data_IF_793139912724
#
_entry.id   IF_793139912724
#
_cell.length_a   1.000
_cell.length_b   1.000
_cell.length_c   1.000
_cell.angle_alpha   90.00
_cell.angle_beta   90.00
_cell.angle_gamma   90.00
#
_symmetry.space_group_name_H-M   'P 1'
#
loop_
_entity.id
_entity.type
_entity.pdbx_description
1 polymer ?
#
# COMPACT_ATOMS: atom_id res chain seq x y z
N UNK A 1 6.44 16.48 -9.71
CA UNK A 1 6.47 15.45 -10.15
C UNK A 1 5.93 13.59 -9.06
N UNK A 2 5.01 13.15 -9.80
CA UNK A 2 4.54 12.58 -8.81
C UNK A 2 5.11 11.55 -8.57
N UNK A 3 6.40 10.64 -9.17
CA UNK A 3 6.58 9.39 -8.61
C UNK A 3 8.16 10.15 -7.34
N UNK A 4 8.62 11.33 -7.49
CA UNK A 4 9.38 12.08 -6.69
C UNK A 4 8.98 12.41 -5.58
N UNK A 5 7.49 12.76 -5.28
CA UNK A 5 6.66 12.99 -4.09
C UNK A 5 6.80 11.82 -3.53
N UNK A 6 6.08 10.49 -4.12
CA UNK A 6 6.06 9.59 -3.56
C UNK A 6 7.52 9.11 -2.84
N UNK A 7 8.44 8.91 -3.40
CA UNK A 7 9.23 8.39 -2.87
C UNK A 7 9.59 9.38 -1.20
N UNK A 8 9.82 10.59 -1.62
CA UNK A 8 9.88 11.95 -0.67
C UNK A 8 8.39 10.87 0.88
N UNK A 9 7.79 10.69 0.24
CA UNK A 9 6.62 10.41 1.69
C UNK A 9 6.76 8.99 2.10
N UNK A 10 7.71 8.22 1.37
CA UNK A 10 7.86 6.56 2.01
C UNK A 10 9.29 7.09 2.44
N UNK A 11 10.04 7.88 2.39
CA UNK A 11 11.28 8.06 2.84
C UNK A 11 11.06 8.67 4.18
N UNK A 12 9.97 9.79 4.51
CA UNK A 12 9.26 10.55 5.60
C UNK A 12 8.93 9.28 6.53
N UNK A 13 8.26 8.13 6.22
CA UNK A 13 7.49 7.16 6.69
C UNK A 13 8.44 5.98 7.39
N UNK A 14 9.59 6.11 6.43
CA UNK A 14 10.58 5.04 6.84
C UNK A 14 11.24 5.64 8.15
N UNK A 15 11.82 6.55 8.33
CA UNK A 15 11.93 7.46 9.31
C UNK A 15 11.30 8.09 10.86
N UNK A 16 10.17 8.40 10.59
CA UNK A 16 9.41 9.13 11.68
C UNK A 16 9.03 8.13 12.44
N UNK A 17 8.32 8.53 13.67
CA UNK A 17 8.27 7.99 15.13
C UNK A 17 6.40 7.57 14.89
N UNK A 18 6.46 6.65 15.71
CA UNK A 18 4.68 5.66 15.43
C UNK A 18 4.29 6.65 16.64
N UNK A 19 3.14 6.75 16.03
CA UNK A 19 2.36 7.55 17.71
C UNK A 19 1.79 6.54 18.65
N UNK A 20 1.32 6.50 20.07
CA UNK A 20 1.20 5.06 20.57
C UNK A 20 -0.29 4.98 20.33
N UNK A 21 -1.58 5.87 20.03
CA UNK A 21 -2.44 5.37 19.11
C UNK A 21 -2.72 5.82 17.95
N UNK A 22 -4.18 4.84 17.54
CA UNK A 22 -4.29 5.13 15.58
C UNK A 22 -4.49 6.79 15.83
N UNK A 23 -3.87 7.64 14.67
CA UNK A 23 -4.25 8.71 14.39
C UNK A 23 -4.46 9.35 13.14
N UNK A 24 -5.16 9.68 12.18
CA UNK A 24 -5.23 10.75 10.70
C UNK A 24 -3.79 10.79 10.58
N UNK A 25 -3.05 10.40 9.37
CA UNK A 25 -1.97 11.48 8.90
C UNK A 25 -1.58 11.39 7.76
N UNK A 26 -1.90 12.84 7.06
CA UNK A 26 -1.69 13.19 5.78
C UNK A 26 -2.86 12.33 4.70
N UNK A 27 -2.54 11.45 3.89
CA UNK A 27 -3.22 10.55 3.07
C UNK A 27 -4.15 9.40 3.84
N UNK A 28 -3.60 8.95 4.97
CA UNK A 28 -3.39 7.87 5.37
C UNK A 28 -3.74 7.66 6.89
N UNK A 29 -2.93 6.69 7.24
CA UNK A 29 -3.46 6.78 9.10
C UNK A 29 -1.57 5.77 9.62
N UNK A 30 -1.76 6.88 11.28
CA UNK A 30 -0.74 6.03 11.82
C UNK A 30 -0.49 5.17 13.03
N UNK A 31 0.05 4.93 12.99
CA UNK A 31 -0.74 3.68 14.73
C UNK A 31 0.68 3.50 15.21
N UNK A 32 0.36 2.38 16.81
CA UNK A 32 1.46 2.12 16.58
C UNK A 32 2.29 0.64 16.04
N UNK A 33 3.04 1.22 16.08
CA UNK A 33 4.18 0.23 14.52
C UNK A 33 3.83 0.47 13.53
N UNK A 34 3.04 1.41 13.17
CA UNK A 34 2.97 0.97 11.47
C UNK A 34 2.51 2.83 10.75
N UNK A 35 2.90 3.06 9.81
CA UNK A 35 2.16 4.35 8.82
C UNK A 35 1.82 3.63 7.62
N UNK A 36 0.61 4.25 7.16
CA UNK A 36 0.17 4.19 5.30
C UNK A 36 -0.06 5.52 5.25
N UNK A 37 -0.38 5.17 3.37
CA UNK A 37 -0.36 6.28 3.30
C UNK A 37 -1.12 6.24 1.83
N UNK A 38 -2.50 6.79 1.06
CA UNK A 38 -2.71 6.27 -0.16
C UNK A 38 -1.90 7.56 -1.41
N UNK A 39 -1.02 6.70 -2.32
CA UNK A 39 -0.62 7.50 -3.39
C UNK A 39 -1.65 8.28 -4.26
N UNK A 40 -1.93 6.99 -4.98
CA UNK A 40 -3.29 7.59 -5.77
C UNK A 40 -4.53 6.70 -5.64
N UNK A 41 -5.65 7.04 -5.17
CA UNK A 41 -7.27 7.21 -4.76
C UNK A 41 -7.69 6.65 -5.78
N UNK A 42 -9.08 6.25 -5.16
CA UNK A 42 -10.38 6.43 -6.49
C UNK A 42 -11.18 7.11 -5.90
N UNK A 43 -11.14 7.89 -5.30
CA UNK A 43 -12.12 8.57 -4.33
C UNK A 43 -12.78 9.84 -5.57
N UNK A 44 -12.09 10.08 -6.27
CA UNK A 44 -12.69 11.51 -6.70
C UNK A 44 -13.01 11.02 -7.99
N UNK A 45 -13.21 10.07 -8.98
CA UNK A 45 -13.28 9.45 -10.74
C UNK A 45 -14.37 9.12 -10.70
N UNK A 46 -15.24 8.87 -9.37
CA UNK A 46 -16.89 8.44 -10.00
C UNK A 46 -17.61 9.51 -10.47
N UNK A 47 -17.46 10.69 -10.56
CA UNK A 47 -17.75 11.53 -11.71
C UNK A 47 -17.09 11.94 -13.35
N UNK A 48 -16.30 11.41 -13.30
CA UNK A 48 -15.48 11.14 -14.14
C UNK A 48 -15.85 10.43 -15.27
N UNK A 49 -16.09 10.44 -16.54
CA UNK A 49 -16.23 9.47 -17.76
C UNK A 49 -15.51 8.50 -17.79
N UNK A 50 -16.07 7.05 -18.67
CA UNK A 50 -15.19 6.10 -18.30
C UNK A 50 -14.04 6.34 -19.20
N UNK A 51 -13.36 7.08 -20.20
CA UNK A 51 -12.40 7.15 -20.31
C UNK A 51 -10.97 7.75 -19.26
N UNK A 52 -11.77 9.06 -18.63
CA UNK A 52 -10.59 9.37 -17.41
C UNK A 52 -10.40 8.58 -16.38
N UNK A 53 -11.35 7.19 -16.41
CA UNK A 53 -10.98 6.44 -15.34
C UNK A 53 -10.56 5.31 -15.85
N UNK A 54 -10.45 4.66 -17.18
CA UNK A 54 -9.14 4.20 -17.90
C UNK A 54 -7.75 4.82 -17.88
N UNK A 55 -7.93 6.06 -18.12
CA UNK A 55 -6.33 6.98 -17.85
C UNK A 55 -6.12 6.91 -16.77
N UNK A 56 -6.87 7.09 -15.47
CA UNK A 56 -6.48 7.43 -13.95
C UNK A 56 -5.77 5.23 -13.87
N UNK A 57 -6.81 4.38 -14.17
CA UNK A 57 -6.14 3.08 -14.15
C UNK A 57 -4.58 3.29 -14.78
N UNK A 58 -4.34 3.77 -15.66
CA UNK A 58 -3.37 3.06 -16.38
C UNK A 58 -2.66 4.22 -15.82
N UNK A 59 -2.68 5.42 -15.05
CA UNK A 59 -1.36 5.77 -14.09
C UNK A 59 -1.07 5.04 -12.96
N UNK A 60 -2.38 5.36 -12.32
CA UNK A 60 -2.23 3.98 -11.52
C UNK A 60 -1.17 3.19 -11.56
N UNK A 61 -1.25 2.33 -12.86
CA UNK A 61 -0.48 0.85 -13.19
C UNK A 61 1.15 1.56 -13.03
N UNK A 62 0.95 2.58 -14.00
CA UNK A 62 2.37 2.99 -14.60
C UNK A 62 3.04 3.31 -13.51
N UNK A 63 2.64 4.68 -12.21
CA UNK A 63 3.24 4.81 -10.99
C UNK A 63 3.49 3.78 -10.14
N UNK A 64 2.74 2.47 -9.77
CA UNK A 64 3.17 1.22 -9.40
C UNK A 64 4.07 0.27 -9.92
N UNK A 65 4.15 0.10 -11.14
CA UNK A 65 5.61 -0.09 -11.55
C UNK A 65 6.64 0.75 -11.86
N UNK A 66 6.98 1.95 -11.92
CA UNK A 66 8.05 2.78 -11.84
C UNK A 66 8.51 2.55 -10.09
N UNK A 67 7.73 2.61 -9.07
CA UNK A 67 7.85 2.66 -7.88
C UNK A 67 8.50 1.37 -7.41
N UNK A 68 7.96 0.09 -8.00
CA UNK A 68 8.73 -1.09 -7.69
C UNK A 68 9.96 -0.93 -8.30
N UNK A 69 10.53 -0.61 -9.58
CA UNK A 69 11.30 0.08 -9.96
C UNK A 69 12.75 0.53 -9.46
N UNK A 70 12.18 1.43 -8.55
CA UNK A 70 13.01 2.30 -7.81
C UNK A 70 13.18 1.92 -6.47
N UNK A 71 12.05 1.03 -6.07
CA UNK A 71 12.33 0.60 -4.97
C UNK A 71 13.31 -0.48 -5.00
N UNK A 72 13.08 -1.38 -5.73
CA UNK A 72 14.04 -2.87 -6.15
C UNK A 72 15.22 -2.14 -6.70
N UNK A 73 16.11 -0.77 -6.83
CA UNK A 73 17.33 -0.53 -7.60
C UNK A 73 17.73 -0.17 -6.05
N UNK A 74 16.76 0.23 -4.97
CA UNK A 74 17.49 0.71 -3.79
C UNK A 74 17.30 -0.54 -2.18
N UNK A 75 16.40 -1.36 -2.70
CA UNK A 75 16.10 -2.18 -1.84
C UNK A 75 16.65 -3.92 -1.95
N UNK A 76 16.86 -3.83 -3.24
CA UNK A 76 16.41 -5.40 -3.56
C UNK A 76 15.42 -5.49 -4.60
N UNK A 77 15.35 -7.16 -5.03
CA UNK A 77 14.01 -7.88 -5.05
C UNK A 77 12.91 -7.73 -4.14
N UNK A 78 11.80 -7.48 -4.59
CA UNK A 78 10.39 -7.41 -3.11
C UNK A 78 10.25 -8.91 -2.93
N UNK A 79 9.76 -9.28 -2.12
CA UNK A 79 9.10 -10.46 -1.74
C UNK A 79 7.76 -10.31 -1.82
N UNK A 80 7.17 -11.52 -2.60
CA UNK A 80 5.83 -11.34 -3.43
C UNK A 80 5.49 -12.74 -1.82
N UNK A 81 4.29 -11.66 -1.10
CA UNK A 81 3.62 -12.33 -0.36
C UNK A 81 2.43 -12.80 -0.67
N UNK A 82 1.76 -14.50 -0.93
CA UNK A 82 0.55 -14.28 -1.08
C UNK A 82 -0.18 -14.15 0.34
N UNK A 83 -1.24 -13.50 -0.09
CA UNK A 83 -2.48 -13.45 1.28
C UNK A 83 -3.38 -14.66 1.53
N UNK A 84 -3.39 -15.68 0.61
CA UNK A 84 -4.50 -16.85 1.10
C UNK A 84 -4.37 -17.09 2.37
N UNK A 85 -3.64 -17.59 2.90
CA UNK A 85 -3.54 -18.22 4.55
C UNK A 85 -3.85 -16.96 5.23
N UNK A 86 -3.97 -15.77 5.30
CA UNK A 86 -4.47 -14.80 6.11
C UNK A 86 -5.46 -14.32 5.52
N UNK A 87 -5.59 -14.70 4.38
CA UNK A 87 -7.37 -14.61 4.04
C UNK A 87 -8.03 -15.93 4.54
N UNK A 88 -7.69 -16.85 4.48
CA UNK A 88 -8.73 -18.19 5.19
C UNK A 88 -8.61 -17.90 6.69
N UNK A 89 -7.88 -17.66 7.57
CA UNK A 89 -8.04 -16.97 8.92
C UNK A 89 -8.54 -15.77 9.09
N UNK A 90 -8.54 -15.03 8.50
CA UNK A 90 -9.53 -13.71 8.91
C UNK A 90 -11.17 -14.36 8.64
N UNK A 91 -11.39 -15.22 7.36
CA UNK A 91 -12.94 -15.51 7.07
C UNK A 91 -13.21 -16.85 8.25
N UNK A 92 -12.15 -17.42 9.03
CA UNK A 92 -12.07 -18.45 10.03
C UNK A 92 -12.47 -17.72 11.28
N UNK A 93 -12.58 -16.50 11.23
CA UNK A 93 -12.78 -15.58 12.54
C UNK A 93 -11.73 -15.26 13.27
N UNK A 94 -10.45 -15.16 12.73
CA UNK A 94 -9.31 -14.84 13.46
C UNK A 94 -9.00 -13.11 12.97
N UNK A 95 -8.33 -12.57 14.25
CA UNK A 95 -8.37 -11.37 14.08
C UNK A 95 -6.55 -11.34 13.47
N UNK A 96 -6.55 -10.06 12.60
CA UNK A 96 -5.50 -10.17 11.10
C UNK A 96 -5.10 -8.65 12.23
N UNK A 97 -3.64 -8.99 12.85
CA UNK A 97 -2.80 -7.72 13.64
C UNK A 97 -2.69 -6.02 12.51
N UNK A 98 -3.28 -4.99 12.74
CA UNK A 98 -2.87 -3.98 11.89
C UNK A 98 -1.49 -3.96 11.80
N UNK A 99 -1.03 -3.36 10.54
CA UNK A 99 -1.86 -2.53 9.91
C UNK A 99 -2.28 -3.85 8.37
N UNK A 100 -2.39 -4.79 8.68
CA UNK A 100 -1.87 -5.97 7.42
C UNK A 100 -3.65 -6.39 7.47
N UNK A 101 -4.53 -5.97 8.20
CA UNK A 101 -5.91 -6.39 8.12
C UNK A 101 -6.79 -5.78 6.74
N UNK A 102 -6.33 -4.71 6.80
CA UNK A 102 -7.25 -4.00 5.19
C UNK A 102 -6.37 -4.87 4.30
N UNK A 103 -5.23 -4.98 3.69
CA UNK A 103 -4.33 -5.60 2.52
C UNK A 103 -4.59 -6.82 2.51
N UNK A 104 -5.08 -7.71 3.99
CA UNK A 104 -5.33 -9.00 3.58
C UNK A 104 -6.97 -9.05 3.01
N UNK A 105 -7.85 -8.39 3.69
CA UNK A 105 -8.93 -8.10 3.08
C UNK A 105 -9.31 -7.88 1.38
N UNK A 106 -8.27 -6.78 0.99
CA UNK A 106 -8.74 -6.48 -0.11
C UNK A 106 -7.69 -6.82 -1.08
N UNK A 107 -6.95 -7.52 -0.92
CA UNK A 107 -5.45 -7.94 -1.78
C UNK A 107 -5.40 -9.48 -1.84
N UNK A 108 -4.78 -10.17 -3.39
CA UNK A 108 -4.18 -11.07 -3.08
C UNK A 108 -2.76 -11.47 -2.64
N UNK A 109 -1.96 -10.77 -2.93
CA UNK A 109 -0.86 -10.49 -2.73
C UNK A 109 -0.06 -9.20 -2.23
N UNK A 110 1.42 -9.39 -2.00
CA UNK A 110 1.76 -8.36 -1.86
C UNK A 110 3.41 -8.27 -1.94
N UNK A 111 3.93 -6.71 -2.31
CA UNK A 111 5.32 -6.79 -2.41
C UNK A 111 5.81 -5.85 -1.43
N UNK A 112 6.93 -6.85 -0.90
CA UNK A 112 7.80 -6.20 0.47
C UNK A 112 9.09 -6.00 0.31
N UNK A 113 9.41 -5.09 0.79
CA UNK A 113 10.68 -4.61 0.64
C UNK A 113 11.67 -4.75 2.71
N UNK A 114 12.35 -5.12 2.92
CA UNK A 114 12.74 -5.26 4.25
C UNK A 114 14.11 -3.63 4.15
N UNK A 115 13.53 -2.82 4.86
CA UNK A 115 14.28 -1.25 4.85
C UNK A 115 15.00 -1.13 6.16
N UNK A 116 16.24 -1.70 6.45
CA UNK A 116 16.56 -1.37 7.44
C UNK A 116 15.92 -2.25 8.29
N UNK A 117 15.09 -1.82 9.61
CA UNK A 117 14.41 -2.30 10.60
C UNK A 117 12.71 -2.01 10.32
N UNK A 118 12.81 -1.53 9.12
CA UNK A 118 11.04 -1.76 8.76
C UNK A 118 10.94 -2.33 7.72
N UNK A 119 9.44 -3.10 7.72
CA UNK A 119 8.84 -3.62 6.52
C UNK A 119 8.16 -2.35 5.62
N UNK A 120 8.36 -2.23 4.56
CA UNK A 120 7.98 -1.13 3.42
C UNK A 120 7.13 -2.36 2.27
N UNK A 121 5.46 -2.01 2.20
CA UNK A 121 4.57 -2.45 1.76
C UNK A 121 3.86 -2.12 0.28
N UNK A 122 3.97 -2.33 -0.57
CA UNK A 122 3.59 -1.61 -2.13
C UNK A 122 2.29 -2.30 -2.20
N UNK A 123 1.26 -1.69 -1.60
CA UNK A 123 -0.24 -2.67 -1.80
C UNK A 123 -1.40 -1.49 -3.22
N UNK A 124 -1.70 -2.94 -3.92
CA UNK A 124 -2.52 -2.28 -5.05
C UNK A 124 -3.54 -2.89 -4.96
N UNK A 125 -4.41 -1.86 -5.34
CA UNK A 125 -5.92 -2.60 -4.87
C UNK A 125 -6.02 -1.99 -6.62
N UNK A 126 -6.75 -3.42 -7.29
CA UNK A 126 -7.65 -3.19 -8.69
C UNK A 126 -9.07 -4.18 -8.41
N UNK A 127 -10.11 -2.98 -8.90
CA UNK A 127 -11.00 -3.38 -9.31
C UNK A 127 -11.54 -4.89 -10.08
N UNK A 128 -12.28 -5.87 -9.68
CA UNK A 128 -12.34 -7.04 -10.59
C UNK A 128 -13.29 -6.58 -11.71
N UNK A 129 -14.39 -6.22 -12.06
CA UNK A 129 -15.12 -5.76 -12.44
C UNK A 129 -15.70 -4.07 -12.84
N UNK A 130 -14.65 -3.38 -12.76
CA UNK A 130 -14.29 -1.81 -13.28
C UNK A 130 -12.78 -1.06 -13.18
N UNK A 131 -12.71 0.12 -14.03
CA UNK A 131 -11.93 0.76 -14.03
C UNK A 131 -11.04 0.96 -12.19
N UNK A 132 -11.61 0.77 -11.43
CA UNK A 132 -11.02 1.19 -10.16
C UNK A 132 -9.74 0.58 -9.92
N UNK A 133 -9.06 1.58 -9.82
CA UNK A 133 -7.27 1.39 -8.95
C UNK A 133 -6.89 2.28 -8.35
N UNK A 134 -6.29 1.84 -6.61
CA UNK A 134 -5.59 2.47 -5.57
C UNK A 134 -4.43 1.83 -5.31
N UNK A 135 -3.44 2.76 -5.07
CA UNK A 135 -2.39 2.54 -4.57
C UNK A 135 -2.23 3.21 -3.39
N UNK A 136 -1.37 2.74 -2.76
CA UNK A 136 -1.10 2.70 -1.31
C UNK A 136 0.46 2.74 -0.95
N UNK A 137 0.99 2.88 0.34
CA UNK A 137 2.04 2.34 1.08
C UNK A 137 2.39 2.25 2.16
N UNK A 138 2.82 1.40 2.64
CA UNK A 138 2.98 0.76 4.49
C UNK A 138 4.06 0.67 4.66
N UNK A 139 4.39 1.33 5.80
CA UNK A 139 5.62 1.31 6.53
C UNK A 139 5.18 0.75 8.05
N UNK A 140 6.24 -0.21 8.16
CA UNK A 140 5.78 -0.93 9.34
C UNK A 140 6.82 -1.89 10.30
N UNK A 141 6.59 -1.47 11.61
CA UNK A 141 7.97 -2.79 12.31
C UNK A 141 7.01 -4.21 12.60
N UNK A 142 5.37 -4.37 12.31
CA UNK A 142 4.68 -5.28 12.54
C UNK A 142 5.13 -6.70 11.35
N UNK A 143 5.40 -8.01 12.26
CA UNK A 143 5.67 -8.79 10.84
C UNK A 143 4.63 -8.76 9.95
N UNK A 144 5.06 -9.53 8.74
CA UNK A 144 3.54 -9.61 7.57
C UNK A 144 2.82 -11.12 8.24
N UNK A 145 1.73 -11.28 7.75
CA UNK A 145 0.90 -12.36 8.40
C UNK A 145 1.08 -13.53 7.88
#
# INVERSE_FOLDING_TARGET
MTTAHHLRLIDGMRTRDFPTARVPSGSGVSGPGYHTASLLGGDGHEEGDEADRLEHRAQCLAEHDALVTLLTLRWGEPQVVSLWSAQERLMAGEAISEPWAEPVASCEYLQLWRAQDRWLALVLYLEDEGPGCELSVLVTVVDPP
#
